data_IF_946087131224
#
_entry.id   IF_946087131224
#
_cell.length_a   1.000
_cell.length_b   1.000
_cell.length_c   1.000
_cell.angle_alpha   90.00
_cell.angle_beta   90.00
_cell.angle_gamma   90.00
#
_symmetry.space_group_name_H-M   'P 1'
#
loop_
_entity.id
_entity.type
_entity.pdbx_description
1 polymer ?
#
# COMPACT_ATOMS: atom_id res chain seq x y z
N UNK A 1 20.86 2.62 3.96
CA UNK A 1 19.99 1.41 3.62
C UNK A 1 18.87 2.14 2.70
N UNK A 2 17.28 1.43 2.40
CA UNK A 2 16.59 2.21 2.13
C UNK A 2 15.44 1.06 2.58
N UNK A 3 14.07 2.09 2.33
CA UNK A 3 12.90 1.03 2.52
C UNK A 3 12.36 0.85 1.51
N UNK A 4 11.40 -0.81 1.65
CA UNK A 4 10.64 -1.11 0.83
C UNK A 4 8.98 -0.85 0.95
N UNK A 5 8.73 -0.10 -0.49
CA UNK A 5 6.93 -0.78 -0.48
C UNK A 5 7.44 -2.27 -1.30
N UNK A 6 5.42 -2.86 -0.27
CA UNK A 6 5.52 -3.91 -1.42
C UNK A 6 4.10 -4.45 -1.44
N UNK A 7 3.33 -4.27 -2.77
CA UNK A 7 1.97 -4.56 -2.74
C UNK A 7 1.79 -5.79 -3.33
N UNK A 8 0.32 -6.62 -2.73
CA UNK A 8 -0.12 -8.15 -3.31
C UNK A 8 -1.67 -7.75 -3.22
N UNK A 9 -2.03 -8.59 -4.41
CA UNK A 9 -3.17 -8.45 -4.25
C UNK A 9 -3.04 -10.24 -3.70
N UNK A 10 -3.90 -10.40 -2.63
CA UNK A 10 -3.93 -11.95 -1.89
C UNK A 10 -4.68 -12.94 -2.33
N UNK A 11 -5.95 -12.24 -3.10
CA UNK A 11 -7.45 -13.06 -3.43
C UNK A 11 -7.71 -13.76 -2.23
N UNK A 12 -7.47 -13.13 -0.55
CA UNK A 12 -7.92 -13.77 0.31
C UNK A 12 -6.50 -13.97 1.54
N UNK A 13 -6.64 -12.76 2.66
CA UNK A 13 -5.38 -13.00 3.15
C UNK A 13 -5.00 -14.22 3.96
N UNK A 14 -5.35 -14.86 4.08
CA UNK A 14 -5.14 -16.47 4.31
C UNK A 14 -4.16 -17.23 3.45
N UNK A 15 -5.42 -17.12 1.97
CA UNK A 15 -4.63 -18.38 1.00
C UNK A 15 -3.02 -18.21 1.04
N UNK A 16 -2.08 -17.10 0.89
CA UNK A 16 -0.98 -17.12 0.85
C UNK A 16 -0.26 -18.64 1.69
N UNK A 17 -0.67 -18.75 2.45
CA UNK A 17 -0.36 -19.81 3.85
C UNK A 17 -0.90 -21.24 3.05
N UNK A 18 -1.64 -21.26 1.81
CA UNK A 18 -1.81 -22.77 1.49
C UNK A 18 -0.46 -23.02 0.58
N UNK A 19 0.81 -22.10 0.28
CA UNK A 19 1.90 -22.11 -0.92
C UNK A 19 3.49 -22.04 0.07
N UNK A 20 3.90 -22.28 -0.74
CA UNK A 20 5.31 -22.53 -0.50
C UNK A 20 5.93 -21.31 -0.80
N UNK A 21 6.53 -20.37 0.19
CA UNK A 21 7.04 -20.68 1.41
C UNK A 21 6.44 -20.41 2.58
N UNK A 22 5.00 -19.87 2.25
CA UNK A 22 4.02 -18.91 3.56
C UNK A 22 3.99 -20.32 4.54
N UNK A 23 3.62 -21.72 4.15
CA UNK A 23 3.14 -22.60 4.82
C UNK A 23 3.87 -23.32 5.61
N UNK A 24 5.20 -23.07 5.29
CA UNK A 24 6.47 -23.75 6.32
C UNK A 24 6.45 -22.98 7.66
N UNK A 25 5.95 -21.90 7.94
CA UNK A 25 6.13 -20.46 9.25
C UNK A 25 4.86 -19.77 8.48
N UNK A 26 3.53 -20.10 9.25
CA UNK A 26 2.02 -19.56 8.91
C UNK A 26 1.82 -18.00 10.07
N UNK A 27 2.69 -17.08 9.72
CA UNK A 27 2.70 -16.20 10.34
C UNK A 27 2.59 -14.94 9.84
N UNK A 28 2.39 -14.14 9.98
CA UNK A 28 1.79 -12.18 9.03
C UNK A 28 3.65 -11.89 9.07
N UNK A 29 4.29 -12.35 10.32
CA UNK A 29 5.65 -11.77 10.33
C UNK A 29 6.63 -12.25 9.88
N UNK A 30 6.66 -13.89 9.47
CA UNK A 30 7.32 -14.32 8.65
C UNK A 30 7.36 -13.71 7.11
N UNK A 31 5.52 -13.47 6.48
CA UNK A 31 5.52 -13.33 5.54
C UNK A 31 6.20 -12.12 4.88
N UNK A 32 5.71 -11.41 6.12
CA UNK A 32 6.30 -10.28 5.43
C UNK A 32 8.09 -9.91 5.73
N UNK A 33 8.78 -10.43 6.54
CA UNK A 33 10.32 -10.87 6.63
C UNK A 33 10.79 -11.19 5.17
N UNK A 34 9.96 -12.60 4.65
CA UNK A 34 9.89 -12.82 3.36
C UNK A 34 10.05 -11.73 2.05
N UNK A 35 9.13 -11.03 2.25
CA UNK A 35 8.79 -9.94 1.36
C UNK A 35 9.61 -9.18 1.27
N UNK A 36 10.89 -8.86 2.32
CA UNK A 36 11.77 -8.01 2.84
C UNK A 36 11.19 -6.66 2.83
N UNK A 37 9.55 -6.31 3.08
CA UNK A 37 8.77 -5.16 2.83
C UNK A 37 9.13 -4.39 4.32
N UNK A 38 9.04 -2.74 4.74
CA UNK A 38 8.72 -2.10 5.48
C UNK A 38 7.56 -1.60 5.32
N UNK A 39 6.94 -1.62 4.39
CA UNK A 39 5.20 -1.32 4.02
C UNK A 39 5.46 -2.02 2.95
N UNK A 40 3.71 -2.76 3.56
CA UNK A 40 3.01 -4.04 3.24
C UNK A 40 1.73 -3.73 2.93
N UNK A 41 1.16 -3.12 1.20
CA UNK A 41 -0.18 -3.44 0.64
C UNK A 41 -0.94 -4.27 0.47
N UNK A 42 -1.85 -4.84 1.15
CA UNK A 42 -2.77 -6.33 0.79
C UNK A 42 -3.94 -6.01 0.24
N UNK A 43 -4.45 -5.98 -0.79
CA UNK A 43 -5.57 -6.15 -1.72
C UNK A 43 -6.57 -7.80 -1.70
N UNK A 44 -7.99 -7.54 -1.57
CA UNK A 44 -8.67 -8.59 -1.81
C UNK A 44 -8.93 -9.60 -0.96
N UNK A 45 -8.30 -8.75 0.91
CA UNK A 45 -8.16 -9.66 2.10
C UNK A 45 -9.58 -10.15 1.90
N UNK A 46 -10.52 -10.37 1.43
CA UNK A 46 -11.69 -10.81 2.06
C UNK A 46 -12.22 -11.48 2.65
N UNK A 47 -11.95 -10.65 4.03
CA UNK A 47 -11.99 -10.66 5.62
C UNK A 47 -12.86 -9.65 6.17
N UNK A 48 -13.73 -10.08 7.30
CA UNK A 48 -15.00 -9.24 7.75
C UNK A 48 -14.04 -9.09 9.44
N UNK A 49 -14.66 -7.85 10.21
CA UNK A 49 -14.61 -7.38 11.48
C UNK A 49 -14.68 -8.28 12.57
N UNK A 50 -15.34 -8.95 11.73
CA UNK A 50 -15.90 -10.84 12.96
C UNK A 50 -14.89 -11.53 12.81
N UNK A 51 -13.87 -11.60 11.51
CA UNK A 51 -13.09 -12.97 11.36
C UNK A 51 -11.45 -12.33 11.54
N UNK A 52 -11.06 -11.17 11.75
CA UNK A 52 -9.79 -10.49 12.61
C UNK A 52 -9.15 -11.16 13.71
N UNK A 53 -8.04 -11.85 13.63
CA UNK A 53 -7.43 -12.30 15.05
C UNK A 53 -6.39 -11.50 15.21
N UNK A 54 -5.88 -11.90 16.70
CA UNK A 54 -4.56 -11.06 17.01
C UNK A 54 -3.62 -10.85 16.87
N UNK A 55 -3.22 -12.19 15.73
CA UNK A 55 -2.07 -12.11 15.04
C UNK A 55 -2.35 -11.76 13.61
N UNK A 56 -3.27 -11.07 13.53
CA UNK A 56 -3.62 -10.42 12.35
C UNK A 56 -3.33 -8.67 12.46
N UNK A 57 -3.45 -8.35 13.96
CA UNK A 57 -3.96 -7.03 14.24
C UNK A 57 -2.40 -6.37 14.93
N UNK A 58 -1.69 -7.47 15.65
CA UNK A 58 -0.91 -7.45 16.65
C UNK A 58 0.34 -8.46 15.93
N UNK A 59 1.05 -7.67 15.25
CA UNK A 59 2.28 -7.96 14.24
C UNK A 59 3.41 -7.61 15.06
N UNK A 60 4.51 -8.18 15.71
CA UNK A 60 5.36 -6.93 16.69
C UNK A 60 6.49 -6.07 15.36
N UNK A 61 6.24 -4.66 15.91
CA UNK A 61 7.08 -4.05 15.06
C UNK A 61 6.00 -3.39 13.73
N UNK A 62 5.11 -4.09 13.43
CA UNK A 62 4.28 -3.42 12.36
C UNK A 62 3.06 -2.89 13.31
N UNK A 63 2.87 -1.29 12.13
CA UNK A 63 1.42 -0.93 12.52
C UNK A 63 0.40 -1.14 11.53
N UNK A 64 -0.58 -2.05 11.96
CA UNK A 64 -1.51 -2.60 10.87
C UNK A 64 -2.89 -2.27 11.08
N UNK A 65 -2.95 -1.74 10.08
CA UNK A 65 -4.71 -1.19 9.42
C UNK A 65 -5.33 -1.35 8.37
N UNK A 66 -7.06 -1.66 9.03
CA UNK A 66 -7.64 -2.33 7.98
C UNK A 66 -8.94 -1.68 7.39
N UNK A 67 -8.90 -1.39 6.05
CA UNK A 67 -9.71 -0.56 5.72
C UNK A 67 -11.16 -2.26 5.31
N UNK A 68 -12.36 -2.75 6.02
CA UNK A 68 -13.35 -3.30 6.07
C UNK A 68 -14.45 -2.97 5.48
N UNK A 69 -14.58 -4.19 4.35
CA UNK A 69 -16.42 -3.24 3.67
C UNK A 69 -17.70 -3.49 4.79
N UNK A 70 -18.47 -2.56 5.09
CA UNK A 70 -19.44 -2.11 5.86
C UNK A 70 -20.79 -3.33 5.64
N UNK A 71 -21.23 -3.86 4.25
CA UNK A 71 -21.98 -4.53 3.72
C UNK A 71 -21.88 -5.62 3.19
N UNK A 72 -20.79 -6.20 2.57
CA UNK A 72 -20.89 -7.52 2.61
C UNK A 72 -19.30 -8.05 2.58
N UNK A 73 -19.43 -9.37 2.46
CA UNK A 73 -17.46 -10.11 2.30
C UNK A 73 -17.69 -10.00 1.05
N UNK A 74 -16.19 -9.88 0.92
CA UNK A 74 -15.45 -9.71 0.06
C UNK A 74 -16.05 -9.85 -1.50
N UNK A 75 -16.12 -8.18 -1.23
CA UNK A 75 -16.89 -6.99 -2.30
C UNK A 75 -15.65 -6.30 -2.43
N UNK A 76 -14.66 -6.54 -3.47
CA UNK A 76 -13.75 -5.74 -4.30
C UNK A 76 -12.64 -6.42 -5.74
N UNK A 77 -14.24 -6.90 -6.36
CA UNK A 77 -13.90 -7.94 -7.61
C UNK A 77 -13.76 -7.07 -8.52
N UNK A 78 -12.66 -6.95 -9.56
CA UNK A 78 -12.53 -6.71 -10.78
C UNK A 78 -12.88 -7.63 -11.69
N UNK A 79 -13.83 -7.87 -12.30
CA UNK A 79 -14.37 -8.85 -13.37
C UNK A 79 -13.58 -8.12 -14.92
N UNK A 80 -12.40 -8.84 -15.06
CA UNK A 80 -12.18 -8.26 -16.68
C UNK A 80 -12.63 -9.52 -17.60
N UNK A 81 -13.34 -9.23 -18.24
CA UNK A 81 -13.97 -10.28 -19.64
C UNK A 81 -13.71 -9.71 -20.46
N UNK A 82 -12.92 -10.18 -21.56
CA UNK A 82 -12.54 -9.68 -23.06
C UNK A 82 -13.68 -10.92 -23.79
N UNK A 83 -14.41 -10.06 -24.25
CA UNK A 83 -15.42 -10.75 -25.86
C UNK A 83 -14.22 -11.20 -26.58
N UNK A 84 -14.70 -12.78 -27.09
CA UNK A 84 -13.68 -12.96 -28.24
C UNK A 84 -13.08 -12.11 -29.37
N UNK A 85 -14.17 -11.77 -29.44
CA UNK A 85 -13.99 -10.03 -30.77
C UNK A 85 -13.51 -8.84 -30.34
N UNK A 86 -13.42 -8.72 -28.81
CA UNK A 86 -12.35 -7.37 -28.53
C UNK A 86 -11.08 -6.84 -28.98
N UNK A 87 -10.80 -5.75 -29.80
CA UNK A 87 -9.70 -5.76 -30.40
C UNK A 87 -8.72 -5.04 -29.01
N UNK A 88 -7.59 -4.99 -29.03
CA UNK A 88 -6.58 -4.40 -28.79
C UNK A 88 -6.95 -2.71 -28.32
N UNK A 89 -7.67 -2.16 -29.08
CA UNK A 89 -7.91 -0.90 -29.36
C UNK A 89 -8.89 -0.77 -28.89
N UNK A 90 -9.88 -1.30 -28.44
CA UNK A 90 -10.84 -1.72 -27.69
C UNK A 90 -10.64 -1.47 -25.97
N UNK A 91 -9.75 -2.72 -26.00
CA UNK A 91 -9.42 -3.10 -24.60
C UNK A 91 -8.83 -1.72 -24.19
N UNK A 92 -7.69 -1.20 -24.69
CA UNK A 92 -6.93 0.19 -24.29
C UNK A 92 -7.74 1.35 -23.96
N UNK A 93 -8.95 1.78 -25.41
CA UNK A 93 -10.00 2.81 -25.16
C UNK A 93 -10.95 2.18 -23.88
N UNK A 94 -11.53 1.01 -23.34
CA UNK A 94 -12.15 0.65 -21.87
C UNK A 94 -12.01 2.31 -20.94
N UNK A 95 -13.05 2.80 -20.49
CA UNK A 95 -12.75 3.96 -19.58
C UNK A 95 -11.75 4.40 -18.54
N UNK A 96 -12.06 2.80 -17.83
CA UNK A 96 -11.08 2.48 -16.81
C UNK A 96 -9.65 2.34 -17.14
N UNK A 97 -9.27 1.73 -18.68
CA UNK A 97 -7.63 1.14 -18.94
C UNK A 97 -7.14 2.92 -19.59
N UNK A 98 -7.97 3.00 -20.32
CA UNK A 98 -7.74 4.39 -20.89
C UNK A 98 -7.30 6.03 -19.62
N UNK A 99 -8.69 5.84 -19.27
CA UNK A 99 -8.47 7.05 -17.98
C UNK A 99 -6.58 6.60 -16.82
N UNK A 100 -5.98 5.25 -16.84
CA UNK A 100 -5.21 4.81 -16.04
C UNK A 100 -3.96 5.52 -17.33
N UNK A 101 -4.07 5.50 -18.30
CA UNK A 101 -3.31 5.17 -19.44
C UNK A 101 -2.79 6.87 -19.70
N UNK A 102 -3.89 7.84 -19.46
CA UNK A 102 -3.47 8.98 -19.78
C UNK A 102 -2.72 9.40 -18.69
N UNK A 103 -2.75 9.04 -17.57
CA UNK A 103 -1.98 9.46 -16.30
C UNK A 103 -0.42 8.69 -15.90
N UNK A 104 -0.63 7.69 -16.95
CA UNK A 104 0.85 6.59 -16.43
C UNK A 104 1.69 7.06 -17.82
N UNK A 105 3.08 7.89 -17.65
CA UNK A 105 3.85 7.91 -18.52
C UNK A 105 4.13 6.68 -19.58
N UNK A 106 4.24 6.56 -20.64
CA UNK A 106 4.13 5.81 -21.73
C UNK A 106 2.87 4.96 -21.83
N UNK A 107 1.92 5.29 -21.27
CA UNK A 107 0.70 4.72 -21.66
C UNK A 107 0.65 4.92 -22.73
N UNK A 108 -0.33 3.72 -23.15
CA UNK A 108 -1.18 3.83 -24.66
C UNK A 108 -2.51 4.37 -24.42
N UNK A 109 -2.46 5.40 -25.26
CA UNK A 109 -3.25 5.98 -25.28
C UNK A 109 -4.06 5.92 -27.37
N UNK A 110 -5.23 5.29 -27.54
CA UNK A 110 -5.49 5.62 -28.99
C UNK A 110 -5.89 6.72 -29.06
N UNK A 111 -6.13 7.43 -29.66
CA UNK A 111 -6.78 9.29 -30.29
C UNK A 111 -5.98 9.64 -29.50
N UNK A 112 -6.39 11.44 -29.78
CA UNK A 112 -5.79 12.20 -28.81
C UNK A 112 -6.10 11.63 -27.37
N UNK A 113 -5.52 12.78 -26.56
CA UNK A 113 -5.55 12.62 -24.69
C UNK A 113 -6.77 13.34 -24.73
N UNK A 114 -7.58 13.03 -23.40
CA UNK A 114 -8.77 13.45 -22.93
C UNK A 114 -8.10 14.84 -22.87
N UNK A 115 -9.14 16.13 -22.41
CA UNK A 115 -9.08 17.56 -22.16
C UNK A 115 -8.22 17.87 -20.42
N UNK A 116 -7.63 18.19 -20.55
CA UNK A 116 -6.85 17.89 -18.76
C UNK A 116 -5.90 17.21 -18.90
N UNK A 117 -5.85 15.76 -19.30
CA UNK A 117 -4.85 15.25 -18.89
C UNK A 117 -3.98 14.87 -20.46
N UNK A 118 -3.42 16.06 -21.02
CA UNK A 118 -2.57 16.04 -22.06
C UNK A 118 -1.44 15.63 -21.49
N UNK A 119 -0.69 15.60 -19.85
CA UNK A 119 0.40 15.11 -19.82
C UNK A 119 0.34 14.12 -18.57
N UNK A 120 0.87 13.36 -18.89
CA UNK A 120 1.07 12.03 -17.67
C UNK A 120 1.49 12.46 -16.72
N UNK A 121 0.89 12.08 -15.45
CA UNK A 121 1.90 12.59 -13.95
C UNK A 121 2.31 11.54 -13.17
N UNK A 122 2.30 10.28 -13.66
CA UNK A 122 2.80 9.09 -12.97
C UNK A 122 3.86 8.16 -13.58
N UNK A 123 4.43 7.87 -12.83
CA UNK A 123 5.50 6.86 -13.73
C UNK A 123 5.13 5.80 -12.72
N UNK A 124 5.41 4.42 -13.68
CA UNK A 124 5.24 3.15 -13.58
C UNK A 124 6.83 2.86 -13.38
N UNK A 125 7.01 2.56 -12.03
CA UNK A 125 8.41 2.64 -11.13
C UNK A 125 9.33 0.60 -11.85
N UNK A 126 8.37 0.16 -12.10
CA UNK A 126 8.90 -1.67 -12.29
C UNK A 126 9.17 -1.23 -13.65
N UNK A 127 8.51 -0.70 -14.71
CA UNK A 127 8.11 -0.52 -16.03
C UNK A 127 9.83 0.47 -16.56
N UNK A 128 10.09 1.82 -15.30
CA UNK A 128 10.92 2.00 -15.36
C UNK A 128 12.34 1.51 -15.11
N UNK A 129 12.80 0.25 -14.24
CA UNK A 129 13.83 -0.27 -14.15
C UNK A 129 13.75 -1.74 -15.42
N UNK A 130 13.02 -1.68 -15.85
CA UNK A 130 12.74 -3.07 -16.89
C UNK A 130 12.11 -2.27 -18.12
N UNK A 131 12.79 -1.32 -18.77
CA UNK A 131 11.86 -0.88 -19.97
C UNK A 131 11.61 -2.08 -21.28
N UNK A 132 12.25 -2.91 -21.25
CA UNK A 132 12.37 -3.51 -22.37
C UNK A 132 11.90 -5.03 -22.02
N UNK A 133 12.05 -5.54 -20.77
CA UNK A 133 11.92 -7.04 -20.18
C UNK A 133 10.26 -7.09 -20.63
N UNK A 134 9.81 -8.19 -21.94
CA UNK A 134 8.69 -8.88 -21.74
C UNK A 134 7.75 -9.48 -20.66
N UNK A 135 6.86 -10.14 -20.87
CA UNK A 135 6.53 -11.15 -19.92
C UNK A 135 6.29 -10.99 -18.73
N UNK A 136 6.30 -9.84 -18.37
CA UNK A 136 6.28 -9.32 -16.94
C UNK A 136 4.80 -9.44 -16.06
N UNK A 137 3.87 -10.21 -16.16
CA UNK A 137 3.14 -10.44 -15.49
C UNK A 137 2.82 -10.83 -14.34
N UNK A 138 1.97 -9.89 -13.27
CA UNK A 138 1.36 -10.05 -12.38
C UNK A 138 0.06 -10.84 -11.89
N UNK A 139 -0.39 -11.44 -12.67
CA UNK A 139 -2.17 -11.71 -12.33
C UNK A 139 -2.00 -12.74 -13.79
N UNK A 140 -2.19 -14.48 -13.22
CA UNK A 140 -2.83 -15.40 -14.14
C UNK A 140 -3.86 -15.58 -13.73
N UNK A 141 -4.40 -16.81 -14.85
CA UNK A 141 -6.14 -17.20 -14.65
C UNK A 141 -5.84 -18.82 -13.99
N UNK A 142 -6.16 -18.84 -12.74
CA UNK A 142 -6.25 -20.54 -12.17
C UNK A 142 -6.61 -21.51 -13.11
N UNK A 143 -7.93 -21.16 -13.32
CA UNK A 143 -8.76 -22.17 -13.98
C UNK A 143 -8.06 -22.79 -15.15
N UNK A 144 -7.13 -22.22 -16.02
CA UNK A 144 -6.45 -22.11 -16.92
C UNK A 144 -4.45 -22.98 -16.62
N UNK A 145 -4.19 -22.86 -15.47
CA UNK A 145 -3.55 -22.88 -15.21
C UNK A 145 -2.28 -21.89 -15.78
N UNK A 146 -2.59 -20.87 -15.78
CA UNK A 146 -1.92 -19.93 -16.91
C UNK A 146 -0.67 -19.70 -16.60
N UNK A 147 -0.16 -19.96 -15.31
CA UNK A 147 1.00 -19.30 -14.88
C UNK A 147 2.25 -19.98 -14.96
N UNK A 148 2.37 -21.36 -14.77
CA UNK A 148 3.35 -21.87 -15.67
C UNK A 148 3.80 -21.70 -17.17
N UNK A 149 3.31 -21.38 -17.71
CA UNK A 149 3.19 -20.77 -19.38
C UNK A 149 3.29 -19.40 -19.44
N UNK A 150 3.05 -18.56 -17.98
CA UNK A 150 3.73 -17.19 -18.16
C UNK A 150 2.43 -16.85 -19.16
N UNK A 151 1.19 -16.98 -19.01
CA UNK A 151 0.24 -16.45 -19.70
C UNK A 151 -0.88 -15.29 -19.01
N UNK A 152 -0.34 -14.33 -18.66
CA UNK A 152 -0.87 -13.66 -17.36
C UNK A 152 -1.23 -12.33 -18.35
N UNK A 153 -1.82 -11.19 -17.17
CA UNK A 153 -2.13 -10.01 -17.85
C UNK A 153 -0.82 -9.06 -16.02
N UNK A 154 -0.47 -7.93 -16.57
CA UNK A 154 -0.08 -6.79 -15.70
C UNK A 154 -1.02 -6.06 -14.97
N UNK A 155 -1.39 -6.13 -13.66
CA UNK A 155 -2.43 -5.28 -13.24
C UNK A 155 -2.51 -5.00 -11.66
N UNK A 156 -0.67 -4.93 -11.57
CA UNK A 156 -0.99 -4.28 -9.96
C UNK A 156 0.60 -3.39 -10.53
N UNK A 157 0.29 -2.05 -9.61
CA UNK A 157 1.56 -1.32 -10.33
C UNK A 157 2.31 -0.14 -8.44
N UNK A 158 3.75 -0.19 -8.74
CA UNK A 158 4.01 0.68 -7.71
C UNK A 158 4.13 1.96 -8.76
N UNK A 159 2.98 3.12 -8.40
CA UNK A 159 3.34 4.11 -9.04
C UNK A 159 3.70 5.31 -8.81
N UNK A 160 4.43 6.37 -9.03
CA UNK A 160 5.51 7.70 -8.61
C UNK A 160 4.51 8.76 -8.91
N UNK A 161 4.55 10.07 -8.39
CA UNK A 161 4.82 11.15 -8.94
C UNK A 161 5.98 11.67 -9.36
N UNK A 162 5.73 12.56 -10.13
CA UNK A 162 8.01 12.64 -11.03
C UNK A 162 8.20 13.50 -9.88
N UNK A 163 7.54 14.34 -8.98
CA UNK A 163 8.90 14.66 -7.83
C UNK A 163 9.43 13.56 -7.06
N UNK A 164 9.17 12.03 -6.78
CA UNK A 164 9.83 11.51 -5.79
C UNK A 164 10.48 10.40 -6.94
N UNK A 165 10.27 10.50 -8.25
CA UNK A 165 10.81 9.11 -9.04
C UNK A 165 12.23 8.86 -8.39
N UNK A 166 12.89 10.10 -8.75
CA UNK A 166 14.48 9.78 -8.68
C UNK A 166 14.72 9.33 -7.22
N UNK A 167 13.86 8.49 -6.25
CA UNK A 167 14.13 8.49 -4.72
C UNK A 167 13.98 7.19 -4.32
N UNK A 168 13.20 6.61 -6.02
CA UNK A 168 13.52 4.64 -6.04
C UNK A 168 14.93 4.77 -6.77
N UNK A 169 15.25 3.30 -6.30
CA UNK A 169 16.81 2.81 -6.82
C UNK A 169 15.96 1.37 -7.49
N UNK A 170 15.39 1.02 -7.13
CA UNK A 170 14.98 -0.32 -7.30
C UNK A 170 13.26 -0.86 -7.54
N UNK A 171 12.80 -1.49 -8.55
CA UNK A 171 11.63 -1.79 -8.50
C UNK A 171 11.67 -2.97 -9.47
N UNK A 172 10.61 -4.18 -9.32
CA UNK A 172 10.64 -5.14 -10.14
C UNK A 172 9.35 -5.91 -9.00
N UNK A 173 8.71 -6.79 -10.53
CA UNK A 173 7.87 -8.20 -9.89
C UNK A 173 8.78 -9.73 -9.00
N UNK A 174 7.49 -9.99 -8.18
CA UNK A 174 8.08 -10.95 -7.43
C UNK A 174 7.52 -12.17 -8.03
N UNK A 175 7.03 -12.85 -9.22
CA UNK A 175 6.39 -13.18 -10.10
C UNK A 175 6.62 -15.04 -9.37
N UNK A 176 7.69 -15.49 -8.85
CA UNK A 176 7.98 -16.53 -8.26
C UNK A 176 7.21 -17.04 -7.52
N UNK A 177 7.18 -15.91 -6.37
CA UNK A 177 6.20 -16.28 -4.98
C UNK A 177 4.57 -16.39 -5.37
N UNK A 178 4.48 -17.92 -4.99
CA UNK A 178 2.74 -18.14 -5.01
C UNK A 178 2.23 -17.97 -3.83
N UNK A 179 0.77 -17.60 -3.70
CA UNK A 179 0.22 -17.66 -2.27
C UNK A 179 -1.20 -16.89 -2.99
N UNK A 180 -1.13 -16.68 -4.50
CA UNK A 180 -2.41 -16.37 -4.98
C UNK A 180 -2.09 -16.46 -6.47
N UNK A 181 -3.69 -15.81 -7.36
CA UNK A 181 -3.43 -15.70 -8.65
C UNK A 181 -2.55 -14.62 -9.03
N UNK A 182 -2.20 -13.43 -8.02
CA UNK A 182 -1.12 -12.35 -8.31
C UNK A 182 0.12 -13.07 -7.47
N UNK A 183 1.58 -12.00 -8.18
CA UNK A 183 2.83 -11.70 -7.25
C UNK A 183 2.55 -10.66 -7.08
N UNK A 184 3.34 -10.65 -5.88
CA UNK A 184 3.78 -9.56 -5.11
C UNK A 184 4.54 -8.07 -6.07
N UNK A 185 4.23 -7.31 -6.07
CA UNK A 185 4.81 -6.09 -7.00
C UNK A 185 5.78 -5.01 -5.63
N UNK A 186 7.01 -4.61 -5.98
CA UNK A 186 7.79 -3.72 -4.88
C UNK A 186 8.84 -2.58 -5.43
N UNK A 187 8.78 -1.71 -4.60
CA UNK A 187 9.34 -0.53 -5.09
C UNK A 187 10.26 -0.41 -3.70
N UNK A 188 11.15 -0.18 -4.14
CA UNK A 188 12.71 0.39 -2.92
C UNK A 188 13.51 1.47 -3.26
N UNK A 189 12.88 2.64 -2.14
CA UNK A 189 13.36 3.78 -1.72
C UNK A 189 14.62 4.36 -1.06
N UNK A 190 15.71 4.88 -1.59
CA UNK A 190 16.48 5.63 -0.59
C UNK A 190 16.86 6.16 0.44
N UNK A 191 17.29 5.96 1.64
CA UNK A 191 17.08 6.25 2.57
C UNK A 191 17.21 7.76 2.54
N UNK A 192 18.45 8.42 1.27
CA UNK A 192 19.47 9.75 1.30
C UNK A 192 18.77 10.23 0.15
N UNK A 193 17.58 11.06 0.05
CA UNK A 193 17.89 11.59 -1.63
C UNK A 193 17.45 12.96 -1.94
N UNK A 194 18.15 13.19 -2.90
CA UNK A 194 18.27 14.61 -3.71
C UNK A 194 16.95 15.33 -3.81
N UNK A 195 16.80 16.42 -3.28
CA UNK A 195 15.93 17.63 -3.75
C UNK A 195 16.59 18.80 -3.74
N UNK A 196 16.45 19.36 -4.67
CA UNK A 196 17.13 20.92 -5.31
C UNK A 196 18.58 21.12 -4.97
N UNK A 197 19.12 19.67 -5.32
CA UNK A 197 20.72 19.87 -5.74
C UNK A 197 21.28 19.06 -4.03
N UNK A 198 20.16 18.97 -2.89
CA UNK A 198 20.92 18.95 -1.94
C UNK A 198 20.50 17.47 -1.23
N UNK A 199 21.06 16.52 -0.41
CA UNK A 199 20.43 15.72 0.17
C UNK A 199 20.13 15.56 0.99
N UNK A 200 19.07 14.63 1.52
CA UNK A 200 18.14 14.91 2.69
C UNK A 200 17.90 13.34 2.84
N UNK A 201 17.89 13.13 4.53
CA UNK A 201 17.05 11.86 4.78
C UNK A 201 15.50 12.09 4.17
N UNK A 202 15.11 10.59 3.71
CA UNK A 202 13.78 10.81 3.47
C UNK A 202 12.55 10.78 3.99
N UNK A 203 13.14 9.97 5.20
CA UNK A 203 11.90 10.42 6.57
C UNK A 203 11.59 11.87 6.77
N UNK A 204 12.75 12.14 6.92
CA UNK A 204 12.56 14.00 7.31
C UNK A 204 12.17 14.80 6.55
N UNK A 205 11.59 14.31 5.35
CA UNK A 205 11.06 14.96 4.17
C UNK A 205 9.56 14.29 4.23
N UNK A 206 8.99 12.49 4.58
CA UNK A 206 7.97 12.24 4.26
C UNK A 206 7.02 12.99 6.01
N UNK A 207 8.07 13.36 6.77
CA UNK A 207 7.33 13.57 8.02
C UNK A 207 7.90 14.98 8.57
N UNK A 208 7.32 16.11 7.29
CA UNK A 208 8.02 17.16 7.63
C UNK A 208 7.18 18.12 9.16
N UNK A 209 7.86 18.87 9.73
CA UNK A 209 7.06 19.37 11.20
C UNK A 209 5.55 20.06 10.85
N UNK A 210 5.50 20.25 9.80
CA UNK A 210 4.05 20.94 9.25
C UNK A 210 3.00 19.57 9.40
N UNK A 211 3.39 18.23 9.59
CA UNK A 211 2.14 17.45 9.24
C UNK A 211 2.11 17.20 11.06
N UNK A 212 0.74 18.02 11.13
CA UNK A 212 0.21 17.98 12.23
C UNK A 212 -0.63 16.62 12.43
N UNK A 213 0.33 15.58 12.99
CA UNK A 213 0.29 13.92 13.72
C UNK A 213 -1.22 14.22 14.25
N UNK A 214 -2.34 14.35 13.76
CA UNK A 214 -3.44 14.12 14.66
C UNK A 214 -3.31 13.52 15.52
N UNK A 215 -3.68 14.36 17.24
CA UNK A 215 -3.95 13.70 18.58
C UNK A 215 -4.63 12.25 18.23
N UNK A 216 -4.41 11.15 18.86
CA UNK A 216 -4.92 9.54 18.77
C UNK A 216 -6.32 9.70 19.87
N UNK A 217 -7.65 9.36 19.26
CA UNK A 217 -8.83 8.99 20.20
C UNK A 217 -8.21 7.61 20.67
N UNK A 218 -8.67 7.48 22.37
CA UNK A 218 -8.43 6.56 22.77
C UNK A 218 -9.62 6.68 23.82
N UNK A 219 -9.85 5.57 24.24
CA UNK A 219 -11.01 5.14 25.30
C UNK A 219 -10.52 4.34 26.49
N UNK A 220 -10.93 5.43 27.55
CA UNK A 220 -10.33 4.65 29.02
C UNK A 220 -11.58 3.48 29.22
N UNK A 221 -10.46 2.52 29.18
CA UNK A 221 -11.01 1.10 29.74
C UNK A 221 -10.78 0.54 31.22
N UNK A 222 -9.79 1.39 32.27
CA UNK A 222 -10.14 1.08 33.56
C UNK A 222 -12.00 1.54 34.28
N UNK A 223 -12.38 0.64 34.68
CA UNK A 223 -13.20 0.90 35.83
C UNK A 223 -13.44 2.11 36.46
N UNK A 224 -14.70 2.53 36.60
CA UNK A 224 -14.58 4.09 37.16
C UNK A 224 -15.55 5.21 36.35
N UNK A 225 -15.08 6.29 37.18
CA UNK A 225 -16.31 7.34 36.46
C UNK A 225 -16.07 7.50 35.02
N UNK A 226 -14.75 7.50 34.86
CA UNK A 226 -14.24 7.75 33.16
C UNK A 226 -14.44 6.93 32.28
N UNK A 227 -14.98 5.19 32.71
CA UNK A 227 -15.09 4.13 31.94
C UNK A 227 -15.71 4.34 30.68
N UNK A 228 -15.13 4.09 29.55
CA UNK A 228 -16.16 4.11 28.48
C UNK A 228 -16.15 5.51 27.94
N UNK A 229 -15.68 6.62 28.63
CA UNK A 229 -15.24 8.04 27.73
C UNK A 229 -14.32 7.88 26.89
N UNK A 230 -13.93 8.30 25.79
CA UNK A 230 -13.01 8.98 24.96
C UNK A 230 -12.38 10.02 25.05
N UNK A 231 -10.76 10.10 24.60
CA UNK A 231 -9.85 11.37 24.95
C UNK A 231 -9.19 11.71 23.80
N UNK A 232 -8.77 12.87 22.92
CA UNK A 232 -7.80 12.97 22.42
C UNK A 232 -6.27 13.40 22.93
N UNK A 233 -5.24 12.43 22.75
CA UNK A 233 -3.87 12.61 23.02
C UNK A 233 -2.64 12.71 21.96
N UNK A 234 -1.46 13.21 22.44
CA UNK A 234 -0.62 13.33 21.68
C UNK A 234 -0.14 12.17 20.80
N UNK A 235 0.01 12.09 19.87
CA UNK A 235 0.46 10.61 19.40
C UNK A 235 1.86 10.25 19.18
N UNK A 236 3.04 11.28 18.74
CA UNK A 236 4.24 11.84 18.90
C UNK A 236 5.16 10.67 19.88
N UNK A 237 6.31 10.53 19.82
CA UNK A 237 7.61 8.91 20.55
C UNK A 237 7.77 9.69 21.79
N UNK A 238 8.12 9.07 22.09
CA UNK A 238 9.13 9.32 23.44
C UNK A 238 9.96 10.11 22.94
N UNK A 239 10.75 11.29 23.53
CA UNK A 239 11.88 11.89 23.33
C UNK A 239 13.30 10.91 23.67
N UNK A 240 14.73 11.57 23.35
CA UNK A 240 16.16 10.89 23.49
C UNK A 240 15.86 10.32 24.86
N UNK A 241 15.07 11.13 25.93
CA UNK A 241 15.70 10.45 27.35
C UNK A 241 14.45 9.28 27.81
N UNK A 242 13.67 8.88 26.54
CA UNK A 242 12.63 7.68 26.97
C UNK A 242 11.61 7.75 28.17
N UNK A 243 11.44 9.27 28.54
CA UNK A 243 10.97 10.06 29.59
C UNK A 243 9.25 10.31 28.78
N UNK A 244 8.58 10.36 29.13
CA UNK A 244 7.06 11.08 28.85
C UNK A 244 6.53 12.40 28.96
N UNK A 245 7.72 12.84 28.24
CA UNK A 245 8.01 14.73 28.13
C UNK A 245 6.38 15.39 28.35
N UNK A 246 6.47 16.67 28.11
CA UNK A 246 4.91 17.13 28.17
C UNK A 246 5.56 18.71 27.59
N UNK A 247 4.78 19.15 26.71
CA UNK A 247 5.02 19.93 26.31
C UNK A 247 6.50 20.71 25.04
N UNK A 248 7.34 19.63 24.96
CA UNK A 248 8.57 20.04 23.90
C UNK A 248 8.09 19.14 22.47
N UNK A 249 8.81 19.24 21.64
CA UNK A 249 8.77 19.20 20.46
C UNK A 249 8.38 17.30 20.05
N UNK A 250 8.66 16.73 20.93
CA UNK A 250 8.76 15.34 20.88
C UNK A 250 7.18 14.90 21.84
N UNK A 251 6.49 15.79 22.23
CA UNK A 251 5.19 15.32 22.56
C UNK A 251 4.61 16.88 22.99
N UNK A 252 3.41 17.10 22.40
CA UNK A 252 2.88 17.97 22.61
C UNK A 252 1.60 17.74 23.88
N UNK A 253 1.24 19.18 24.59
CA UNK A 253 0.52 19.14 25.73
C UNK A 253 -1.03 18.51 25.63
N UNK A 254 -1.23 18.39 24.42
CA UNK A 254 -2.51 18.15 24.08
C UNK A 254 -3.13 16.69 24.92
N UNK A 255 -4.35 17.02 25.63
CA UNK A 255 -4.85 16.07 26.27
C UNK A 255 -6.31 16.41 26.34
N UNK A 256 -7.53 15.92 25.52
CA UNK A 256 -8.97 16.78 25.51
C UNK A 256 -9.66 15.44 25.55
N UNK A 257 -10.47 15.64 26.99
CA UNK A 257 -11.84 14.70 26.44
C UNK A 257 -12.32 14.82 25.32
N UNK A 258 -13.04 13.83 24.49
CA UNK A 258 -14.15 13.82 23.20
C UNK A 258 -15.15 14.87 23.46
N UNK A 259 -15.58 15.07 24.64
CA UNK A 259 -16.80 15.49 25.19
C UNK A 259 -16.78 17.52 25.00
N UNK A 260 -15.49 18.03 25.24
CA UNK A 260 -14.93 19.16 25.63
C UNK A 260 -14.05 19.44 24.17
N UNK A 261 -13.93 18.74 23.26
CA UNK A 261 -13.90 19.72 21.81
C UNK A 261 -15.09 20.19 21.10
N UNK A 262 -14.62 21.39 20.90
CA UNK A 262 -15.68 22.19 20.21
C UNK A 262 -15.35 22.45 18.98
N UNK A 263 -14.77 21.80 17.81
CA UNK A 263 -14.28 21.80 16.50
C UNK A 263 -13.90 22.72 16.03
N UNK A 264 -13.12 23.70 16.68
CA UNK A 264 -12.59 24.90 16.17
C UNK A 264 -11.29 25.07 16.64
N UNK A 265 -10.05 25.05 15.33
CA UNK A 265 -9.26 25.51 15.47
C UNK A 265 -8.45 26.74 14.93
#
# INVERSE_FOLDING_TARGET
MGFRITTWNVNGIRNPFGYHPWSVNRTYQAMFDTLEADIVVMQECKIQRKDLQDDMVLIPGWDVHFSLPKVKKGYSGGLLLRKEETSVVDFFSSPSRRFLNQLVYGGLVFQDRDEGREQPVLWDLCREFHPTRQGMYTCWEVKKNARPGNFGSRIDYVLCSTGIKSWVYNADIQHGLMGSDHCPVYATFSDIVKKDGQDFHLLDLLNPEAYEIYCVSLVTKKTGVNCGRSFYMCSRPLGPSGDKEIGTEFRCRTFIWSSDWSGRL
#
